data_IF_084373327175
#
_entry.id   IF_084373327175
#
_cell.length_a   1.000
_cell.length_b   1.000
_cell.length_c   1.000
_cell.angle_alpha   90.00
_cell.angle_beta   90.00
_cell.angle_gamma   90.00
#
_symmetry.space_group_name_H-M   'P 1'
#
loop_
_entity.id
_entity.type
_entity.pdbx_description
1 polymer ?
#
# COMPACT_ATOMS: atom_id res chain seq x y z
N UNK A 1 25.14 -34.01 3.80
CA UNK A 1 24.09 -33.55 2.75
C UNK A 1 23.70 -32.58 2.86
N UNK A 2 23.38 -31.34 2.96
CA UNK A 2 22.33 -30.32 2.99
C UNK A 2 21.29 -30.24 2.47
N UNK A 3 19.78 -30.32 3.31
CA UNK A 3 19.09 -28.59 2.95
C UNK A 3 17.61 -29.59 2.09
N UNK A 4 16.32 -29.34 2.76
CA UNK A 4 15.29 -28.49 2.56
C UNK A 4 14.71 -28.07 3.82
N UNK A 5 15.16 -26.97 4.63
CA UNK A 5 14.25 -26.58 5.67
C UNK A 5 13.51 -25.25 4.88
N UNK A 6 12.33 -25.05 5.62
CA UNK A 6 11.07 -24.14 5.26
C UNK A 6 11.13 -22.52 4.57
N UNK A 7 10.22 -23.08 3.97
CA UNK A 7 10.16 -22.24 3.01
C UNK A 7 8.75 -21.21 3.96
N UNK A 8 8.93 -20.88 4.86
CA UNK A 8 8.25 -19.98 5.35
C UNK A 8 8.94 -18.48 5.36
N UNK A 9 8.19 -17.49 5.12
CA UNK A 9 8.61 -16.14 5.12
C UNK A 9 9.31 -16.06 6.37
N UNK A 10 10.63 -14.69 6.72
CA UNK A 10 11.43 -14.59 7.93
C UNK A 10 10.01 -13.93 9.03
N UNK A 11 10.72 -14.42 10.33
CA UNK A 11 9.42 -13.78 11.04
C UNK A 11 9.85 -11.74 11.40
N UNK A 12 9.05 -11.31 11.67
CA UNK A 12 9.05 -10.12 11.59
C UNK A 12 10.58 -9.65 12.98
N UNK A 13 11.13 -8.93 12.45
CA UNK A 13 11.94 -8.76 14.30
C UNK A 13 11.49 -8.36 15.41
N UNK A 14 11.29 -9.16 15.89
CA UNK A 14 10.83 -8.99 17.84
C UNK A 14 11.17 -7.94 17.88
N UNK A 15 10.17 -7.05 18.07
CA UNK A 15 10.44 -5.66 18.64
C UNK A 15 11.37 -5.31 19.51
N UNK A 16 12.13 -4.88 19.96
CA UNK A 16 13.29 -4.57 20.57
C UNK A 16 12.24 -3.89 21.95
N UNK A 17 12.87 -4.31 23.06
CA UNK A 17 12.04 -3.48 24.27
C UNK A 17 12.10 -1.96 23.82
N UNK A 18 10.99 -1.32 24.04
CA UNK A 18 10.87 0.05 23.76
C UNK A 18 11.54 0.58 24.61
N UNK A 19 13.00 0.98 24.28
CA UNK A 19 13.73 1.67 25.34
C UNK A 19 13.87 3.55 25.03
N UNK A 20 12.45 3.78 26.21
CA UNK A 20 12.57 5.01 25.77
C UNK A 20 11.15 4.90 25.65
N UNK A 21 10.00 4.95 26.17
CA UNK A 21 9.15 5.93 26.51
C UNK A 21 9.70 7.68 26.77
N UNK A 22 9.39 7.70 25.84
CA UNK A 22 8.94 9.17 25.23
C UNK A 22 8.10 9.27 25.05
N UNK A 23 7.00 9.79 26.10
CA UNK A 23 5.27 9.90 26.04
C UNK A 23 5.34 11.30 25.01
N UNK A 24 5.49 10.22 23.81
CA UNK A 24 4.64 11.23 22.41
C UNK A 24 3.57 11.80 23.03
N UNK A 25 3.30 12.93 23.28
CA UNK A 25 2.41 13.66 23.44
C UNK A 25 1.71 14.60 22.05
N UNK A 26 1.27 13.28 21.06
CA UNK A 26 0.78 13.95 20.49
C UNK A 26 1.45 13.73 18.94
N UNK A 27 1.42 14.38 17.83
CA UNK A 27 1.69 14.36 16.06
C UNK A 27 2.98 15.46 16.30
N UNK A 28 4.34 15.23 16.12
CA UNK A 28 5.36 16.36 16.06
C UNK A 28 5.61 15.92 14.67
N UNK A 29 4.78 17.65 13.77
CA UNK A 29 4.73 18.12 12.13
C UNK A 29 6.25 17.96 11.12
N UNK A 30 7.50 18.20 12.44
CA UNK A 30 8.65 17.72 11.36
C UNK A 30 9.13 15.84 11.46
N UNK A 31 8.80 15.56 11.91
CA UNK A 31 9.12 13.83 11.93
C UNK A 31 7.69 13.25 11.70
N UNK A 32 6.67 13.60 12.10
CA UNK A 32 5.92 12.66 11.93
C UNK A 32 5.05 12.98 10.12
N UNK A 33 5.59 13.30 9.35
CA UNK A 33 5.09 14.20 7.99
C UNK A 33 3.96 13.16 7.90
N UNK A 34 3.61 11.87 7.95
CA UNK A 34 2.68 10.87 6.76
C UNK A 34 1.47 10.89 8.51
N UNK A 35 1.68 11.49 9.89
CA UNK A 35 0.40 11.56 10.38
C UNK A 35 -0.58 11.95 10.21
N UNK A 36 -1.89 11.39 10.08
CA UNK A 36 -3.25 12.13 9.79
C UNK A 36 -4.39 11.50 11.03
N UNK A 37 -4.51 12.66 11.81
CA UNK A 37 -5.16 12.25 13.34
C UNK A 37 -7.06 11.78 13.20
N UNK A 38 -7.31 11.05 13.56
CA UNK A 38 -8.86 10.43 13.07
C UNK A 38 -9.93 11.83 13.62
N UNK A 39 -11.01 11.72 12.73
CA UNK A 39 -12.07 13.11 13.33
C UNK A 39 -12.35 13.44 14.68
N UNK A 40 -12.40 14.26 15.10
CA UNK A 40 -12.79 14.76 16.42
C UNK A 40 -14.20 13.45 16.80
N UNK A 41 -14.76 13.08 16.39
CA UNK A 41 -16.21 12.55 16.50
C UNK A 41 -15.73 11.18 16.26
N UNK A 42 -14.61 10.72 16.04
CA UNK A 42 -14.20 9.56 16.29
C UNK A 42 -14.39 8.84 17.47
N UNK A 43 -15.56 7.44 17.90
CA UNK A 43 -15.14 6.95 18.90
C UNK A 43 -13.88 6.40 19.49
N UNK A 44 -13.06 6.35 18.94
CA UNK A 44 -11.94 5.91 19.43
C UNK A 44 -10.74 6.81 18.54
N UNK A 45 -10.23 7.70 19.40
CA UNK A 45 -8.72 8.62 18.83
C UNK A 45 -7.64 7.80 18.30
N UNK A 46 -7.41 7.42 17.13
CA UNK A 46 -6.32 6.94 16.08
C UNK A 46 -5.64 8.36 15.26
N UNK A 47 -4.55 7.95 15.42
CA UNK A 47 -3.13 8.51 14.20
C UNK A 47 -3.01 7.62 13.19
N UNK A 48 -3.35 7.96 11.82
CA UNK A 48 -2.99 7.24 10.66
C UNK A 48 -1.92 7.46 10.35
N UNK A 49 -0.99 6.57 9.89
CA UNK A 49 0.36 6.86 9.03
C UNK A 49 0.24 6.64 7.88
N UNK A 50 -0.21 7.50 6.74
CA UNK A 50 -0.92 7.18 4.80
C UNK A 50 0.60 7.76 4.18
N UNK A 51 1.30 6.70 3.54
CA UNK A 51 2.15 7.30 2.54
C UNK A 51 2.22 6.44 1.22
N UNK A 52 2.43 7.16 0.07
CA UNK A 52 2.59 6.66 -1.18
C UNK A 52 3.76 5.78 -1.33
N UNK A 53 3.46 4.24 -1.81
CA UNK A 53 4.93 3.23 -1.53
C UNK A 53 4.89 2.67 -2.75
N UNK A 54 6.49 2.19 -3.32
CA UNK A 54 6.49 1.52 -4.88
C UNK A 54 6.49 2.02 -5.62
N UNK A 55 6.84 3.33 -5.57
CA UNK A 55 6.41 4.68 -6.77
C UNK A 55 7.97 4.23 -7.94
N UNK A 56 8.07 3.52 -8.14
CA UNK A 56 9.64 3.64 -8.78
C UNK A 56 9.39 2.30 -10.25
N UNK A 57 8.20 1.83 -10.10
CA UNK A 57 7.80 0.56 -11.07
C UNK A 57 7.27 1.16 -12.35
N UNK A 58 8.33 1.49 -13.44
CA UNK A 58 8.17 1.99 -14.93
C UNK A 58 7.36 1.02 -15.43
N UNK A 59 6.49 1.92 -16.12
CA UNK A 59 5.81 1.09 -17.39
C UNK A 59 6.08 0.50 -18.51
N UNK A 60 7.11 -0.13 -18.78
CA UNK A 60 7.93 -0.29 -19.91
C UNK A 60 7.28 -0.76 -20.75
N UNK A 61 7.95 -1.56 -22.17
CA UNK A 61 7.91 -2.57 -23.02
C UNK A 61 7.31 -3.94 -22.85
N UNK A 62 7.95 -4.23 -21.75
CA UNK A 62 7.55 -5.80 -20.80
C UNK A 62 6.24 -5.88 -20.61
N UNK A 63 5.56 -4.80 -19.60
CA UNK A 63 4.38 -4.52 -19.05
C UNK A 63 3.40 -4.32 -20.38
N UNK A 64 4.04 -3.35 -21.20
CA UNK A 64 2.86 -3.36 -22.55
C UNK A 64 2.51 -4.75 -23.12
N UNK A 65 3.98 -5.59 -23.36
CA UNK A 65 3.66 -7.00 -23.67
C UNK A 65 2.59 -7.79 -23.02
N UNK A 66 2.95 -7.80 -21.74
CA UNK A 66 1.79 -8.55 -21.09
C UNK A 66 0.69 -8.13 -20.75
N UNK A 67 0.00 -6.69 -20.69
CA UNK A 67 -1.22 -6.29 -20.87
C UNK A 67 -1.66 -6.90 -22.26
N UNK A 68 -0.88 -6.42 -23.35
CA UNK A 68 -1.70 -6.84 -24.59
C UNK A 68 -1.56 -8.99 -24.53
N UNK A 69 -0.78 -9.60 -24.20
CA UNK A 69 -1.02 -10.99 -23.85
C UNK A 69 -2.01 -11.05 -22.85
N UNK A 70 -2.38 -10.35 -21.45
CA UNK A 70 -3.40 -10.49 -20.77
C UNK A 70 -4.79 -10.25 -21.82
N UNK A 71 -5.01 -8.94 -22.44
CA UNK A 71 -6.01 -8.98 -22.96
C UNK A 71 -6.75 -9.55 -24.57
N UNK A 72 -5.48 -10.01 -25.23
CA UNK A 72 -5.99 -11.37 -25.76
C UNK A 72 -6.92 -12.63 -25.12
N UNK A 73 -6.23 -12.75 -24.56
CA UNK A 73 -6.47 -14.09 -23.10
C UNK A 73 -8.04 -13.88 -23.01
N UNK A 74 -7.97 -12.63 -22.35
CA UNK A 74 -9.25 -12.46 -21.49
C UNK A 74 -10.65 -11.48 -21.84
N UNK A 75 -10.21 -11.07 -22.86
CA UNK A 75 -10.65 -9.39 -23.52
C UNK A 75 -10.68 -8.44 -22.64
N UNK A 76 -10.84 -7.23 -23.34
CA UNK A 76 -10.40 -5.97 -22.75
C UNK A 76 -11.36 -5.02 -21.58
N UNK A 77 -12.47 -6.66 -21.72
CA UNK A 77 -13.72 -5.88 -20.74
C UNK A 77 -13.17 -6.40 -19.32
N UNK A 78 -11.85 -6.88 -18.68
CA UNK A 78 -11.71 -7.05 -17.36
C UNK A 78 -11.63 -6.49 -16.77
N UNK A 79 -12.61 -6.08 -15.72
CA UNK A 79 -12.12 -4.82 -15.01
C UNK A 79 -11.22 -5.49 -13.26
N UNK A 80 -9.78 -5.97 -13.75
CA UNK A 80 -9.20 -6.59 -12.71
C UNK A 80 -7.67 -6.65 -13.39
N UNK A 81 -7.48 -6.54 -14.77
CA UNK A 81 -6.46 -6.70 -15.14
C UNK A 81 -5.40 -5.37 -14.19
N UNK A 82 -4.69 -6.51 -13.88
CA UNK A 82 -3.05 -5.95 -12.69
C UNK A 82 -2.14 -4.73 -13.81
N UNK A 83 -1.54 -5.02 -14.93
CA UNK A 83 -1.10 -4.29 -15.90
C UNK A 83 -2.23 -3.46 -16.83
N UNK A 84 -2.49 -2.82 -16.47
CA UNK A 84 -3.66 -1.87 -16.79
C UNK A 84 -2.29 -0.28 -17.21
N UNK A 85 -2.91 0.63 -17.71
CA UNK A 85 -2.05 2.12 -18.34
C UNK A 85 -1.79 2.87 -17.31
N UNK A 86 -1.30 3.37 -16.78
CA UNK A 86 -0.39 4.25 -15.68
C UNK A 86 -1.85 5.66 -15.71
N UNK A 87 -2.51 5.57 -15.94
CA UNK A 87 -3.46 6.41 -16.04
C UNK A 87 -4.72 5.99 -15.61
N UNK A 88 -4.95 4.67 -16.02
CA UNK A 88 -5.96 3.87 -15.69
C UNK A 88 -5.89 3.51 -14.26
N UNK A 89 -4.67 3.17 -13.93
CA UNK A 89 -3.84 2.75 -12.52
C UNK A 89 -4.62 3.68 -11.46
N UNK A 90 -3.81 5.14 -11.59
CA UNK A 90 -3.89 6.58 -10.91
C UNK A 90 -6.10 6.64 -10.75
N UNK A 91 -6.57 5.92 -11.93
CA UNK A 91 -7.95 6.68 -11.56
C UNK A 91 -8.53 5.49 -10.88
N UNK A 92 -8.52 4.50 -10.64
CA UNK A 92 -9.13 3.17 -10.01
C UNK A 92 -8.38 3.36 -8.72
N UNK A 93 -7.00 3.59 -8.48
CA UNK A 93 -6.59 3.40 -7.01
C UNK A 93 -7.68 4.78 -6.49
N UNK A 94 -7.58 6.28 -6.87
CA UNK A 94 -8.27 7.09 -6.34
C UNK A 94 -9.24 6.40 -5.87
N UNK A 95 -10.18 6.24 -7.09
CA UNK A 95 -11.64 5.72 -6.83
C UNK A 95 -11.63 4.64 -5.17
N UNK A 96 -10.85 3.65 -5.51
CA UNK A 96 -10.00 3.01 -4.39
C UNK A 96 -10.12 3.54 -2.86
N UNK A 97 -9.23 4.80 -2.59
CA UNK A 97 -8.87 4.91 -1.63
C UNK A 97 -9.95 6.19 -1.04
N UNK A 98 -10.78 6.92 -2.42
CA UNK A 98 -11.86 7.29 -2.02
C UNK A 98 -12.94 6.88 -1.51
N UNK A 99 -13.42 6.15 -1.69
CA UNK A 99 -14.43 4.53 -0.68
C UNK A 99 -13.60 4.35 0.64
N UNK A 100 -12.74 3.65 0.23
CA UNK A 100 -12.20 3.00 1.60
C UNK A 100 -12.15 4.11 2.90
N UNK A 101 -12.00 5.54 2.71
CA UNK A 101 -12.22 6.66 3.62
C UNK A 101 -13.57 7.21 3.90
N UNK A 102 -14.01 7.64 2.78
CA UNK A 102 -15.49 7.89 2.73
C UNK A 102 -16.64 7.17 3.35
N UNK A 103 -16.70 5.54 3.51
CA UNK A 103 -17.01 4.89 3.77
C UNK A 103 -18.82 4.67 2.78
N UNK A 104 -18.18 4.00 1.92
CA UNK A 104 -19.72 4.04 0.98
C UNK A 104 -19.89 2.42 1.00
#
# INVERSE_FOLDING_TARGET
MYRWGYNTPPDSPRGFPRQSERSYEGIIPDLDIYAIPSQDSAPKKEIYFVALIDVLTHYGVKKQAAKAAKTVKYGSNVDGISTCDPEQYGKRFIEFVAKAIEGN
#
